data_IF_228165555925
#
_entry.id   IF_228165555925
#
_cell.length_a   1.000
_cell.length_b   1.000
_cell.length_c   1.000
_cell.angle_alpha   90.00
_cell.angle_beta   90.00
_cell.angle_gamma   90.00
#
_symmetry.space_group_name_H-M   'P 1'
#
loop_
_entity.id
_entity.type
_entity.pdbx_description
1 polymer ?
#
# COMPACT_ATOMS: atom_id res chain seq x y z
N UNK A 1 14.58 -5.29 -4.59
CA UNK A 1 13.52 -6.22 -4.35
C UNK A 1 12.47 -6.38 -4.88
N UNK A 2 11.36 -5.18 -4.44
CA UNK A 2 10.29 -4.93 -4.47
C UNK A 2 10.06 -4.80 -6.33
N UNK A 3 10.54 -3.90 -6.72
CA UNK A 3 11.28 -3.57 -8.40
C UNK A 3 11.48 -5.10 -8.94
N UNK A 4 12.09 -5.68 -8.80
CA UNK A 4 12.49 -7.16 -9.16
C UNK A 4 11.35 -7.78 -8.97
N UNK A 5 10.48 -7.99 -8.42
CA UNK A 5 9.85 -8.82 -7.99
C UNK A 5 8.05 -8.24 -9.01
N UNK A 6 7.99 -7.48 -9.47
CA UNK A 6 7.22 -6.50 -10.26
C UNK A 6 7.91 -7.18 -11.90
N UNK A 7 8.80 -6.70 -11.75
CA UNK A 7 8.96 -6.91 -13.07
C UNK A 7 9.00 -8.39 -13.51
N UNK A 8 9.47 -9.13 -12.35
CA UNK A 8 8.91 -10.75 -12.55
C UNK A 8 7.87 -11.23 -13.02
N UNK A 9 7.12 -10.60 -12.50
CA UNK A 9 5.47 -10.72 -12.51
C UNK A 9 4.89 -10.39 -13.76
N UNK A 10 5.60 -9.05 -14.41
CA UNK A 10 4.86 -8.35 -15.71
C UNK A 10 5.70 -9.13 -16.80
N UNK A 11 6.54 -9.99 -15.92
CA UNK A 11 6.95 -10.82 -17.36
C UNK A 11 7.12 -12.37 -17.25
N UNK A 12 5.85 -12.96 -16.71
CA UNK A 12 5.09 -14.23 -16.10
C UNK A 12 6.14 -15.23 -15.49
N UNK A 13 7.01 -14.37 -14.53
CA UNK A 13 7.59 -15.33 -13.86
C UNK A 13 7.39 -15.30 -12.54
N UNK A 14 6.80 -16.45 -11.72
CA UNK A 14 6.51 -16.49 -10.41
C UNK A 14 7.30 -15.52 -9.49
N UNK A 15 7.12 -15.70 -8.30
CA UNK A 15 8.54 -15.02 -7.39
C UNK A 15 8.17 -15.69 -6.44
N UNK A 16 8.92 -15.32 -4.72
CA UNK A 16 9.31 -16.06 -3.67
C UNK A 16 8.97 -14.42 -3.02
N UNK A 17 7.92 -14.67 -2.68
CA UNK A 17 7.45 -13.37 -1.41
C UNK A 17 8.06 -13.67 -0.35
N UNK A 18 8.71 -13.17 0.79
CA UNK A 18 8.80 -13.21 2.51
C UNK A 18 8.07 -12.82 3.27
N UNK A 19 7.81 -13.53 4.03
CA UNK A 19 6.31 -13.42 5.55
C UNK A 19 6.86 -12.87 6.15
N UNK A 20 6.59 -11.65 6.63
CA UNK A 20 6.97 -10.37 7.63
C UNK A 20 6.34 -11.17 9.31
N UNK A 21 6.97 -10.94 9.96
CA UNK A 21 6.52 -10.91 11.70
C UNK A 21 6.36 -9.76 11.79
N UNK A 22 5.50 -9.36 12.28
CA UNK A 22 5.21 -7.98 13.47
C UNK A 22 5.52 -7.82 14.76
N UNK A 23 5.73 -9.26 15.04
CA UNK A 23 5.99 -9.55 16.88
C UNK A 23 7.54 -9.52 16.93
N UNK A 24 8.73 -9.81 15.75
CA UNK A 24 9.92 -9.98 15.83
C UNK A 24 10.21 -8.69 14.60
N UNK A 25 9.49 -7.75 14.05
CA UNK A 25 9.47 -6.62 13.64
C UNK A 25 10.86 -7.20 12.30
N UNK A 26 10.55 -8.43 11.50
CA UNK A 26 11.64 -8.62 10.89
C UNK A 26 11.35 -9.63 9.61
N UNK A 27 11.79 -9.95 9.02
CA UNK A 27 11.46 -11.17 7.85
C UNK A 27 11.39 -12.60 8.37
N UNK A 28 10.72 -13.54 8.36
CA UNK A 28 10.34 -14.70 8.64
C UNK A 28 11.62 -15.50 7.76
N UNK A 29 11.59 -16.79 7.82
CA UNK A 29 12.51 -17.77 6.79
C UNK A 29 11.36 -18.40 5.90
N UNK A 30 10.08 -17.84 6.62
CA UNK A 30 9.18 -18.75 5.78
C UNK A 30 8.85 -17.57 4.21
N UNK A 31 8.54 -18.36 2.99
CA UNK A 31 8.18 -17.29 1.58
C UNK A 31 7.06 -17.95 0.79
N UNK A 32 5.98 -17.16 0.62
CA UNK A 32 4.82 -17.36 -0.33
C UNK A 32 5.26 -16.70 -1.82
N UNK A 33 4.90 -18.21 -2.21
CA UNK A 33 4.70 -18.23 -3.97
C UNK A 33 3.64 -16.95 -4.48
N UNK A 34 4.02 -16.58 -5.14
CA UNK A 34 2.80 -15.21 -6.08
C UNK A 34 3.19 -15.82 -7.48
N UNK A 35 2.55 -16.31 -8.10
CA UNK A 35 1.84 -16.62 -9.39
C UNK A 35 1.32 -14.96 -10.01
N UNK A 36 2.26 -14.73 -11.72
CA UNK A 36 1.39 -13.78 -12.15
C UNK A 36 0.50 -14.00 -12.76
N UNK A 37 0.00 -12.94 -12.57
CA UNK A 37 -2.08 -12.46 -13.14
C UNK A 37 -2.31 -10.95 -14.30
N UNK A 38 -3.16 -11.07 -14.28
CA UNK A 38 -3.56 -10.22 -15.31
C UNK A 38 -3.42 -8.63 -14.81
N UNK A 39 -3.69 -8.80 -13.49
CA UNK A 39 -3.84 -7.90 -12.83
C UNK A 39 -2.72 -7.93 -11.43
N UNK A 40 -1.96 -7.19 -10.95
CA UNK A 40 -0.98 -6.89 -10.02
C UNK A 40 -1.04 -5.82 -9.05
N UNK A 41 -1.40 -5.52 -7.61
CA UNK A 41 -2.10 -4.72 -7.10
C UNK A 41 -0.75 -4.61 -5.89
N UNK A 42 -0.11 -3.34 -5.72
CA UNK A 42 0.68 -3.28 -4.90
C UNK A 42 0.38 -2.44 -3.41
N UNK A 43 0.57 -2.48 -2.58
CA UNK A 43 -0.16 -1.89 -1.73
C UNK A 43 1.13 -1.04 -0.48
N UNK A 44 1.20 0.17 -0.26
CA UNK A 44 2.06 0.55 0.71
C UNK A 44 2.43 1.59 0.73
N UNK A 45 2.61 2.67 2.07
CA UNK A 45 2.55 3.82 1.51
C UNK A 45 3.96 4.87 1.05
N UNK A 46 5.33 3.78 0.45
CA UNK A 46 5.88 4.36 -0.06
C UNK A 46 6.11 4.09 -1.20
N UNK A 47 5.57 2.97 -1.96
CA UNK A 47 5.59 2.78 -2.99
C UNK A 47 6.02 4.01 -4.05
N UNK A 48 5.42 4.80 -4.37
CA UNK A 48 5.25 6.55 -4.75
C UNK A 48 6.99 7.10 -4.93
N UNK A 49 7.86 6.45 -3.71
CA UNK A 49 8.84 7.49 -3.58
C UNK A 49 10.03 6.87 -4.55
N UNK A 50 9.82 5.50 -4.53
CA UNK A 50 10.84 4.85 -6.01
C UNK A 50 10.67 5.24 -7.18
N UNK A 51 11.09 6.07 -7.92
CA UNK A 51 10.63 6.58 -9.14
C UNK A 51 10.46 5.01 -10.45
N UNK A 52 11.21 3.98 -9.93
CA UNK A 52 11.46 2.82 -11.08
C UNK A 52 10.21 1.71 -11.03
N UNK A 53 9.68 1.97 -9.56
CA UNK A 53 8.45 1.02 -8.96
C UNK A 53 7.06 2.21 -9.76
N UNK A 54 7.36 3.62 -9.36
CA UNK A 54 6.18 3.93 -10.25
C UNK A 54 6.02 3.74 -11.65
N UNK A 55 7.02 3.93 -12.65
CA UNK A 55 7.46 3.94 -13.90
C UNK A 55 6.78 2.49 -14.16
N UNK A 56 6.70 1.37 -13.55
CA UNK A 56 6.61 0.16 -13.36
C UNK A 56 5.01 -0.13 -13.62
N UNK A 57 4.22 0.84 -13.23
CA UNK A 57 2.12 0.97 -12.62
C UNK A 57 1.55 1.43 -13.86
N UNK A 58 0.66 0.85 -13.98
CA UNK A 58 0.08 1.42 -15.31
C UNK A 58 -1.30 2.30 -14.36
N UNK A 59 -1.59 1.98 -13.19
CA UNK A 59 -2.30 2.89 -12.43
C UNK A 59 -1.86 3.40 -11.27
N UNK A 60 -2.04 4.49 -11.00
CA UNK A 60 -1.79 4.95 -9.44
C UNK A 60 -2.17 5.33 -8.80
N UNK A 61 -2.67 4.96 -7.63
CA UNK A 61 -4.07 5.52 -6.84
C UNK A 61 -3.70 5.79 -5.42
N UNK A 62 -3.81 7.19 -5.05
CA UNK A 62 -3.55 7.76 -3.92
C UNK A 62 -5.02 7.71 -3.04
N UNK A 63 -4.99 6.73 -1.43
CA UNK A 63 -5.88 6.95 -0.87
C UNK A 63 -5.63 8.03 0.42
N UNK A 64 -6.71 9.31 0.37
CA UNK A 64 -6.80 9.68 0.99
C UNK A 64 -7.20 10.07 2.23
N UNK A 65 -7.15 10.23 3.31
CA UNK A 65 -7.64 10.52 4.36
C UNK A 65 -7.40 11.11 5.64
N UNK A 66 -8.22 11.63 6.76
CA UNK A 66 -7.91 12.73 7.30
C UNK A 66 -6.87 12.19 8.22
N UNK A 67 -5.99 13.07 9.01
CA UNK A 67 -5.38 12.60 9.92
C UNK A 67 -5.59 12.46 11.09
N UNK A 68 -6.20 12.70 11.56
CA UNK A 68 -7.04 12.50 12.82
C UNK A 68 -7.89 10.93 12.66
N UNK A 69 -8.42 11.08 11.65
CA UNK A 69 -9.38 9.25 11.38
C UNK A 69 -8.22 8.40 11.56
N UNK A 70 -6.78 9.03 10.39
CA UNK A 70 -6.04 7.72 10.56
C UNK A 70 -5.01 7.05 11.37
N UNK A 71 -4.96 8.46 12.40
CA UNK A 71 -4.66 8.49 13.95
C UNK A 71 -5.51 7.47 14.84
N UNK A 72 -6.67 7.58 14.77
CA UNK A 72 -7.89 6.89 15.57
C UNK A 72 -7.84 5.23 15.12
N UNK A 73 -8.15 5.57 13.71
CA UNK A 73 -8.13 4.12 13.16
C UNK A 73 -6.70 3.25 13.95
N UNK A 74 -5.44 3.77 13.58
CA UNK A 74 -4.35 2.92 14.05
C UNK A 74 -4.53 2.52 15.97
N UNK A 75 -5.07 3.85 16.26
CA UNK A 75 -4.61 3.70 17.83
C UNK A 75 -5.64 1.90 17.87
N UNK A 76 -6.78 2.13 17.48
CA UNK A 76 -7.91 0.88 17.53
C UNK A 76 -7.15 -0.25 17.11
N UNK A 77 -6.80 -0.11 16.08
CA UNK A 77 -5.85 -1.52 15.72
C UNK A 77 -4.78 -1.63 16.62
N UNK A 78 -3.86 -0.95 17.21
CA UNK A 78 -2.77 -1.08 17.99
C UNK A 78 -2.82 -1.95 19.01
N UNK A 79 -3.85 -1.36 19.60
CA UNK A 79 -4.35 -1.58 20.81
C UNK A 79 -5.00 -2.60 21.05
N UNK A 80 -5.80 -2.61 20.04
CA UNK A 80 -6.80 -3.77 20.23
C UNK A 80 -6.09 -5.19 19.87
N UNK A 81 -5.48 -5.31 18.90
CA UNK A 81 -5.15 -6.33 17.88
C UNK A 81 -4.12 -6.27 18.25
N UNK A 82 -2.85 -5.38 18.37
CA UNK A 82 -1.98 -5.88 18.56
C UNK A 82 -1.28 -5.61 20.04
N UNK A 83 -1.84 -5.38 21.19
CA UNK A 83 -1.49 -5.08 22.71
C UNK A 83 -0.72 -4.53 22.87
N UNK A 84 -0.80 -2.87 21.95
CA UNK A 84 0.28 -1.97 22.28
C UNK A 84 -0.56 -0.85 23.24
N UNK A 85 0.22 -0.29 23.81
CA UNK A 85 -0.61 0.53 24.97
C UNK A 85 -0.76 1.71 24.14
N UNK A 86 -1.79 2.62 24.55
CA UNK A 86 -2.08 3.83 23.68
C UNK A 86 -0.99 4.76 23.71
N UNK A 87 -0.34 4.54 24.56
CA UNK A 87 0.77 5.71 24.98
C UNK A 87 1.65 5.83 24.38
N UNK A 88 1.88 4.25 23.83
CA UNK A 88 3.44 3.80 23.12
C UNK A 88 3.05 4.43 21.10
N UNK A 89 1.59 3.98 21.07
CA UNK A 89 0.81 4.21 19.92
C UNK A 89 1.32 5.91 19.63
N UNK A 90 0.39 7.12 20.19
CA UNK A 90 0.75 8.16 20.34
C UNK A 90 2.20 8.60 20.16
N UNK A 91 3.13 8.24 21.26
CA UNK A 91 4.31 9.25 21.28
C UNK A 91 5.16 8.43 20.31
N UNK A 92 4.90 7.44 19.57
CA UNK A 92 5.63 6.80 17.83
C UNK A 92 4.68 7.90 16.61
N UNK A 93 3.60 7.95 17.37
CA UNK A 93 2.91 8.97 16.24
C UNK A 93 3.51 9.99 15.77
N UNK A 94 3.16 10.51 16.97
CA UNK A 94 4.05 12.50 17.45
C UNK A 94 5.59 12.38 16.74
N UNK A 95 6.43 11.53 16.98
CA UNK A 95 7.91 11.22 17.11
C UNK A 95 8.38 10.97 15.70
N UNK A 96 7.62 9.98 15.04
CA UNK A 96 8.11 9.51 13.86
C UNK A 96 7.13 9.43 12.81
N UNK A 97 5.70 8.90 13.06
CA UNK A 97 4.95 8.54 12.20
C UNK A 97 4.79 10.13 11.50
N UNK A 98 3.91 11.19 11.94
CA UNK A 98 3.36 12.07 11.13
C UNK A 98 4.40 12.65 10.79
N UNK A 99 5.94 13.31 11.61
CA UNK A 99 6.82 13.56 10.50
C UNK A 99 7.54 12.82 9.09
N UNK A 100 7.52 11.38 8.87
CA UNK A 100 7.90 10.80 7.82
C UNK A 100 6.77 11.00 7.26
N UNK A 101 5.08 10.75 7.45
CA UNK A 101 3.85 11.16 6.69
C UNK A 101 4.63 12.93 5.72
N UNK A 102 4.15 13.71 6.85
CA UNK A 102 4.58 14.88 5.94
C UNK A 102 5.91 15.59 5.18
N UNK A 103 6.99 14.29 5.23
CA UNK A 103 8.21 14.30 4.58
C UNK A 103 7.89 13.45 2.94
N UNK A 104 7.65 12.60 3.29
CA UNK A 104 7.27 11.42 2.39
C UNK A 104 6.32 10.78 1.49
N UNK A 105 5.22 10.82 2.72
CA UNK A 105 3.88 10.38 2.19
C UNK A 105 2.89 11.06 1.02
N UNK A 106 2.81 11.77 1.90
CA UNK A 106 1.88 13.53 1.51
C UNK A 106 2.69 14.39 0.28
N UNK A 107 3.70 14.30 0.07
CA UNK A 107 4.11 15.10 -1.07
C UNK A 107 4.30 14.01 -2.36
N UNK A 108 4.20 12.50 -1.87
CA UNK A 108 4.35 11.72 -3.05
C UNK A 108 2.65 11.24 -3.99
N UNK A 109 1.53 12.23 -2.81
CA UNK A 109 0.32 12.30 -3.56
C UNK A 109 0.55 12.78 -5.12
N UNK A 110 1.16 14.02 -5.67
CA UNK A 110 1.51 14.20 -6.92
C UNK A 110 1.68 13.54 -8.11
N UNK A 111 2.02 12.12 -7.93
CA UNK A 111 2.55 11.33 -8.62
C UNK A 111 1.49 9.92 -9.14
N UNK A 112 0.05 10.41 -7.99
CA UNK A 112 -0.90 9.45 -8.38
C UNK A 112 -1.56 9.96 -9.89
N UNK A 113 -2.73 8.84 -10.41
CA UNK A 113 -3.27 9.06 -11.13
C UNK A 113 -5.31 9.72 -10.73
N UNK A 114 -5.05 8.66 -9.63
CA UNK A 114 -6.49 8.80 -9.38
C UNK A 114 -6.28 9.36 -7.63
N UNK A 115 -6.97 9.88 -6.99
CA UNK A 115 -6.54 10.63 -5.65
C UNK A 115 -8.17 10.29 -5.17
N UNK A 116 -8.08 8.96 -3.97
CA UNK A 116 -9.28 8.20 -3.48
C UNK A 116 -9.85 9.00 -2.13
N UNK A 117 -10.92 9.89 -1.98
CA UNK A 117 -10.70 10.09 -0.12
C UNK A 117 -11.90 9.38 0.42
N UNK A 118 -11.48 9.36 1.27
CA UNK A 118 -12.08 8.11 2.40
C UNK A 118 -11.75 7.03 2.02
N UNK A 119 -10.87 6.48 1.30
CA UNK A 119 -9.84 5.44 1.50
C UNK A 119 -11.40 4.37 1.02
N UNK A 120 -11.34 3.09 1.52
CA UNK A 120 -11.90 1.98 1.02
C UNK A 120 -13.30 1.92 1.45
N UNK A 121 -13.75 3.51 2.20
CA UNK A 121 -15.49 3.36 1.82
C UNK A 121 -16.18 3.75 1.57
N UNK A 122 -14.94 4.89 0.34
CA UNK A 122 -15.77 5.49 -0.74
C UNK A 122 -15.92 4.18 -1.76
N UNK A 123 -17.55 4.08 -1.69
CA UNK A 123 -18.00 2.85 -2.82
C UNK A 123 -17.94 3.11 -4.22
N UNK A 124 -18.20 4.57 -4.56
CA UNK A 124 -18.44 5.14 -5.86
C UNK A 124 -16.88 5.42 -6.34
N UNK A 125 -16.25 5.97 -5.75
CA UNK A 125 -14.66 5.51 -6.56
C UNK A 125 -13.59 4.21 -6.35
N UNK A 126 -14.56 3.25 -5.57
CA UNK A 126 -13.77 2.09 -5.58
C UNK A 126 -14.86 1.26 -6.75
N UNK A 127 -16.01 1.48 -7.00
CA UNK A 127 -16.64 0.99 -8.21
C UNK A 127 -16.19 1.46 -9.25
N UNK A 128 -16.12 2.89 -9.15
CA UNK A 128 -15.12 3.13 -10.96
C UNK A 128 -13.79 2.31 -11.18
N UNK A 129 -12.84 2.19 -10.17
CA UNK A 129 -11.69 1.57 -10.41
C UNK A 129 -11.72 0.38 -10.75
N UNK A 130 -12.80 -0.82 -9.99
CA UNK A 130 -13.01 -2.11 -10.74
C UNK A 130 -13.51 -1.88 -11.96
N UNK A 131 -14.28 -1.14 -12.57
CA UNK A 131 -15.06 -0.71 -13.70
C UNK A 131 -13.87 -0.81 -15.19
N UNK A 132 -13.13 0.05 -14.53
CA UNK A 132 -11.67 0.58 -15.14
C UNK A 132 -10.74 -0.69 -15.28
N UNK A 133 -10.25 -1.34 -14.61
CA UNK A 133 -9.54 -2.12 -14.43
C UNK A 133 -10.66 -3.69 -15.02
N UNK A 134 -11.24 -3.94 -14.79
CA UNK A 134 -12.16 -4.80 -16.17
C UNK A 134 -11.96 -4.42 -17.39
N UNK A 135 -12.52 -3.28 -17.80
CA UNK A 135 -12.33 -2.78 -19.04
C UNK A 135 -10.84 -3.12 -19.44
N UNK A 136 -9.91 -2.90 -18.96
CA UNK A 136 -8.56 -2.81 -19.25
C UNK A 136 -8.15 -4.39 -19.73
N UNK A 137 -9.10 -5.33 -18.99
CA UNK A 137 -8.31 -6.79 -18.99
C UNK A 137 -9.39 -7.26 -20.41
N UNK A 138 -10.77 -6.69 -20.94
CA UNK A 138 -11.01 -6.91 -21.44
C UNK A 138 -10.51 -6.96 -23.11
N UNK A 139 -10.04 -5.75 -22.91
CA UNK A 139 -9.16 -5.15 -24.16
C UNK A 139 -7.70 -5.36 -24.56
N UNK A 140 -7.38 -6.38 -23.70
CA UNK A 140 -6.06 -7.05 -23.43
C UNK A 140 -6.18 -8.26 -24.05
N UNK A 141 -6.83 -8.62 -24.57
CA UNK A 141 -7.58 -9.78 -25.75
C UNK A 141 -6.99 -9.56 -27.39
#
# INVERSE_FOLDING_TARGET
MLVEHIKALKNNVPIEHPVYSFVDHDRTSESVSVKPSKVIIVDGILIFENKELRDLMDIKVYVDTDADIRLARRILRDVCERGRTMQSVITQYTSTVKPMHEEFVEPSKKYADVIIPEGGFNSVAVAMLIQNIRSLIQSSK
#
